data_IF_767614508960
#
_entry.id   IF_767614508960
#
_cell.length_a   1.000
_cell.length_b   1.000
_cell.length_c   1.000
_cell.angle_alpha   90.00
_cell.angle_beta   90.00
_cell.angle_gamma   90.00
#
_symmetry.space_group_name_H-M   'P 1'
#
loop_
_entity.id
_entity.type
_entity.pdbx_description
1 polymer ?
#
# COMPACT_ATOMS: atom_id res chain seq x y z
N UNK A 1 -17.26 -4.61 45.15
CA UNK A 1 -15.79 -4.78 44.08
C UNK A 1 -14.70 -5.54 44.75
N UNK A 2 -14.72 -4.81 46.15
CA UNK A 2 -13.04 -4.70 46.80
C UNK A 2 -13.08 -6.26 47.02
N UNK A 3 -14.31 -7.35 47.52
CA UNK A 3 -14.50 -9.16 48.20
C UNK A 3 -14.30 -9.45 47.12
N UNK A 4 -14.54 -9.25 45.71
CA UNK A 4 -14.49 -10.14 44.36
C UNK A 4 -13.39 -10.47 43.89
N UNK A 5 -12.62 -9.55 43.95
CA UNK A 5 -11.11 -8.96 43.49
C UNK A 5 -9.98 -10.27 44.49
N UNK A 6 -10.43 -9.92 45.81
CA UNK A 6 -10.13 -10.67 46.65
C UNK A 6 -10.33 -12.46 46.44
N UNK A 7 -11.43 -12.61 46.18
CA UNK A 7 -11.85 -14.15 45.53
C UNK A 7 -11.58 -14.68 45.07
N UNK A 8 -11.08 -14.07 44.01
CA UNK A 8 -10.47 -13.80 42.50
C UNK A 8 -9.31 -14.41 42.60
N UNK A 9 -8.50 -13.43 43.83
CA UNK A 9 -6.80 -13.66 43.90
C UNK A 9 -6.77 -15.32 44.76
N UNK A 10 -7.92 -15.45 45.60
CA UNK A 10 -7.88 -16.34 46.52
C UNK A 10 -7.68 -17.76 45.69
N UNK A 11 -8.97 -17.67 45.05
CA UNK A 11 -9.27 -19.14 43.60
C UNK A 11 -7.86 -19.39 43.36
N UNK A 12 -6.99 -18.25 42.66
CA UNK A 12 -6.11 -18.23 41.75
C UNK A 12 -4.65 -18.86 42.19
N UNK A 13 -4.40 -18.36 43.40
CA UNK A 13 -3.62 -19.01 44.62
C UNK A 13 -4.14 -20.04 44.98
N UNK A 14 -5.12 -20.78 45.17
CA UNK A 14 -5.34 -22.66 45.56
C UNK A 14 -4.90 -23.21 44.07
N UNK A 15 -5.72 -22.71 42.68
CA UNK A 15 -5.18 -23.21 41.43
C UNK A 15 -3.82 -23.14 41.19
N UNK A 16 -3.02 -21.98 41.59
CA UNK A 16 -1.59 -22.04 41.48
C UNK A 16 -0.89 -23.02 42.56
N UNK A 17 -1.47 -23.43 43.63
CA UNK A 17 -0.76 -24.18 44.75
C UNK A 17 -1.43 -25.85 44.01
N UNK A 18 -2.02 -26.02 43.84
CA UNK A 18 -2.55 -27.37 43.16
C UNK A 18 -1.48 -27.94 41.94
N UNK A 19 -0.59 -26.58 41.60
CA UNK A 19 -0.09 -27.13 40.38
C UNK A 19 1.37 -27.36 41.13
N UNK A 20 1.39 -27.55 42.34
CA UNK A 20 2.77 -27.87 42.85
C UNK A 20 2.67 -29.46 43.81
N UNK A 21 2.66 -30.87 43.25
CA UNK A 21 4.12 -31.35 43.48
C UNK A 21 3.04 -32.27 41.92
N UNK A 22 5.26 -32.46 41.43
CA UNK A 22 4.80 -33.72 39.99
C UNK A 22 4.03 -33.18 38.73
N UNK A 23 4.33 -32.35 38.14
CA UNK A 23 4.57 -33.06 36.39
C UNK A 23 4.48 -32.01 35.54
N UNK A 24 4.59 -30.27 35.83
CA UNK A 24 4.50 -29.42 35.68
C UNK A 24 5.73 -28.39 35.78
N UNK A 25 6.56 -28.07 34.32
CA UNK A 25 7.41 -27.18 34.16
C UNK A 25 7.46 -25.59 35.09
N UNK A 26 8.41 -25.10 35.58
CA UNK A 26 8.32 -24.05 36.21
C UNK A 26 7.47 -22.39 35.21
N UNK A 27 7.70 -22.73 34.01
CA UNK A 27 7.38 -21.99 33.06
C UNK A 27 6.77 -21.99 32.70
N UNK A 28 5.72 -22.99 32.50
CA UNK A 28 4.10 -23.05 32.36
C UNK A 28 3.47 -22.43 33.36
N UNK A 29 3.53 -23.31 34.80
CA UNK A 29 3.01 -22.47 35.75
C UNK A 29 3.31 -21.08 36.04
N UNK A 30 4.19 -20.05 35.75
CA UNK A 30 4.06 -19.40 35.75
C UNK A 30 3.80 -18.28 34.49
N UNK A 31 3.54 -19.06 33.11
CA UNK A 31 2.64 -18.22 32.05
C UNK A 31 1.16 -18.68 32.60
N UNK A 32 0.90 -19.64 33.00
CA UNK A 32 -0.76 -19.86 33.65
C UNK A 32 -1.23 -18.54 34.35
N UNK A 33 -0.15 -18.35 35.53
CA UNK A 33 -0.28 -17.11 36.42
C UNK A 33 -0.82 -15.86 35.62
N UNK A 34 -0.06 -15.76 34.74
CA UNK A 34 -0.61 -14.23 33.90
C UNK A 34 -1.30 -14.43 33.19
N UNK A 35 -1.51 -15.78 32.49
CA UNK A 35 -2.82 -15.91 31.27
C UNK A 35 -3.95 -15.80 32.27
N UNK A 36 -4.32 -16.14 33.81
CA UNK A 36 -5.38 -15.91 34.33
C UNK A 36 -5.65 -14.70 34.96
N UNK A 37 -4.72 -14.13 35.11
CA UNK A 37 -4.94 -12.52 35.45
C UNK A 37 -5.36 -11.95 34.50
N UNK A 38 -4.68 -12.09 33.14
CA UNK A 38 -5.08 -11.58 31.95
C UNK A 38 -6.71 -11.94 31.53
N UNK A 39 -7.17 -13.00 31.67
CA UNK A 39 -8.21 -13.16 31.55
C UNK A 39 -9.41 -12.80 32.39
N UNK A 40 -8.86 -12.49 33.81
CA UNK A 40 -9.88 -12.26 34.82
C UNK A 40 -9.72 -10.15 34.05
N UNK A 41 -8.96 -9.80 33.50
CA UNK A 41 -9.21 -8.25 32.59
C UNK A 41 -9.96 -8.69 31.64
N UNK A 42 -10.07 -9.20 30.72
CA UNK A 42 -11.51 -10.00 29.32
C UNK A 42 -12.32 -9.63 30.51
N UNK A 43 -12.34 -10.64 31.30
CA UNK A 43 -13.82 -10.54 32.12
C UNK A 43 -14.87 -9.54 32.94
N UNK A 44 -13.36 -8.68 33.55
CA UNK A 44 -13.93 -7.17 34.05
C UNK A 44 -14.02 -6.43 32.68
N UNK A 45 -13.35 -6.57 31.82
CA UNK A 45 -14.35 -5.53 30.65
C UNK A 45 -15.30 -6.08 30.03
N UNK A 46 -15.69 -7.32 30.33
CA UNK A 46 -17.12 -8.35 29.97
C UNK A 46 -18.48 -7.62 30.88
N UNK A 47 -17.95 -7.56 32.27
CA UNK A 47 -18.62 -7.18 33.33
C UNK A 47 -19.41 -5.83 33.56
N UNK A 48 -17.78 -4.84 33.03
CA UNK A 48 -18.35 -3.57 32.85
C UNK A 48 -19.09 -3.24 32.04
N UNK A 49 -19.55 -3.08 30.97
CA UNK A 49 -20.54 -3.29 29.78
C UNK A 49 -21.85 -3.91 30.33
N UNK A 50 -21.56 -5.39 30.91
CA UNK A 50 -23.22 -5.75 31.36
C UNK A 50 -24.20 -4.98 31.79
N UNK A 51 -23.67 -3.61 32.06
CA UNK A 51 -24.78 -2.59 32.55
C UNK A 51 -25.20 -1.83 31.47
N UNK A 52 -24.89 -1.93 30.26
CA UNK A 52 -25.12 -1.08 28.98
C UNK A 52 -24.89 -2.10 27.75
N UNK A 53 -24.59 -3.21 27.97
CA UNK A 53 -24.56 -4.30 26.78
C UNK A 53 -25.57 -5.55 27.02
N UNK A 54 -26.87 -5.08 26.29
CA UNK A 54 -27.39 -6.12 25.44
C UNK A 54 -26.81 -6.03 24.13
N UNK A 55 -25.88 -4.61 23.57
CA UNK A 55 -25.68 -4.39 22.55
C UNK A 55 -24.80 -3.99 21.48
N UNK A 56 -23.39 -5.04 22.36
CA UNK A 56 -22.12 -5.24 21.68
C UNK A 56 -21.46 -6.31 22.03
N UNK A 57 -22.09 -7.78 21.17
CA UNK A 57 -21.25 -8.90 21.55
C UNK A 57 -20.23 -9.09 20.12
N UNK A 58 -19.78 -8.18 19.96
CA UNK A 58 -18.02 -7.90 18.91
C UNK A 58 -17.03 -7.92 19.64
N UNK A 59 -17.33 -6.70 20.65
CA UNK A 59 -16.14 -6.43 21.48
C UNK A 59 -15.39 -7.41 22.63
N UNK A 60 -16.36 -8.14 22.94
CA UNK A 60 -16.22 -9.81 23.52
C UNK A 60 -15.37 -10.55 22.79
N UNK A 61 -15.53 -10.78 21.87
CA UNK A 61 -14.95 -11.73 20.52
C UNK A 61 -13.47 -11.51 20.24
N UNK A 62 -13.19 -10.10 20.40
CA UNK A 62 -11.77 -9.40 20.19
C UNK A 62 -11.06 -9.64 20.91
N UNK A 63 -11.39 -9.52 22.54
CA UNK A 63 -10.72 -9.58 23.81
C UNK A 63 -10.57 -11.30 23.54
N UNK A 64 -11.38 -12.33 23.33
CA UNK A 64 -10.81 -13.09 23.81
C UNK A 64 -9.93 -13.39 22.27
N UNK A 65 -9.82 -13.06 21.00
CA UNK A 65 -8.81 -13.49 20.23
C UNK A 65 -7.49 -12.57 20.42
N UNK A 66 -7.63 -11.71 21.04
CA UNK A 66 -6.55 -11.06 21.71
C UNK A 66 -6.13 -12.37 22.69
N UNK A 67 -6.33 -12.18 23.72
CA UNK A 67 -5.94 -13.15 24.55
C UNK A 67 -5.27 -14.48 24.06
N UNK A 68 -6.33 -14.93 23.64
CA UNK A 68 -5.46 -16.55 22.70
C UNK A 68 -4.22 -16.03 22.07
N UNK A 69 -4.31 -15.22 21.27
CA UNK A 69 -3.02 -14.69 20.40
C UNK A 69 -1.63 -14.23 21.44
N UNK A 70 -1.74 -13.54 22.42
CA UNK A 70 -0.74 -13.58 23.20
C UNK A 70 -0.31 -14.91 23.87
N UNK A 71 -1.49 -15.90 24.31
CA UNK A 71 -1.39 -17.29 25.15
C UNK A 71 -0.83 -18.00 24.00
N UNK A 72 -1.01 -17.97 22.51
CA UNK A 72 -0.30 -18.51 21.87
C UNK A 72 1.11 -18.67 21.79
N UNK A 73 1.47 -16.97 21.41
CA UNK A 73 2.83 -16.34 21.47
C UNK A 73 3.29 -16.88 22.48
N UNK A 74 3.52 -16.48 24.15
CA UNK A 74 3.87 -17.05 24.98
C UNK A 74 4.11 -18.88 25.17
N UNK A 75 3.57 -19.35 24.34
CA UNK A 75 3.49 -21.00 24.05
C UNK A 75 4.51 -20.96 23.04
N UNK A 76 4.47 -20.38 22.06
CA UNK A 76 5.69 -20.62 21.24
C UNK A 76 6.83 -20.17 21.82
N UNK A 77 6.91 -19.11 22.29
CA UNK A 77 8.49 -17.62 22.75
C UNK A 77 8.80 -18.73 23.49
N UNK A 78 8.50 -18.74 24.72
CA UNK A 78 9.02 -19.95 26.07
C UNK A 78 9.34 -21.11 25.55
N UNK A 79 8.99 -21.54 24.44
CA UNK A 79 9.45 -23.08 24.14
C UNK A 79 8.67 -23.91 25.11
N UNK A 80 6.86 -24.28 25.23
CA UNK A 80 6.84 -24.60 26.08
C UNK A 80 6.37 -26.12 26.15
N UNK A 81 6.74 -27.15 26.64
CA UNK A 81 6.21 -28.57 26.80
C UNK A 81 4.97 -28.86 26.36
N UNK A 82 5.03 -29.92 25.04
CA UNK A 82 3.80 -30.67 24.55
C UNK A 82 2.87 -31.12 25.97
N UNK A 83 3.93 -31.62 26.41
CA UNK A 83 2.97 -32.40 27.84
C UNK A 83 2.51 -31.14 28.54
N UNK A 84 3.08 -30.14 29.04
CA UNK A 84 2.58 -28.53 29.91
C UNK A 84 1.39 -28.76 29.01
N UNK A 85 1.64 -28.45 27.47
CA UNK A 85 0.49 -27.53 27.01
C UNK A 85 -0.56 -28.52 26.89
N UNK A 86 -0.97 -29.39 26.75
CA UNK A 86 -2.19 -31.02 27.22
C UNK A 86 -2.28 -30.98 28.39
N UNK A 87 -2.06 -29.96 29.29
CA UNK A 87 -2.89 -29.66 30.50
C UNK A 87 -3.63 -28.73 30.92
N UNK A 88 -3.81 -27.79 30.00
CA UNK A 88 -4.13 -26.71 29.65
C UNK A 88 -5.75 -26.58 29.74
N UNK A 89 -5.91 -27.27 29.09
CA UNK A 89 -7.63 -27.65 29.26
C UNK A 89 -8.66 -28.06 30.36
N UNK A 90 -7.54 -28.99 30.95
CA UNK A 90 -8.24 -29.02 32.21
C UNK A 90 -8.27 -27.98 33.61
N UNK A 91 -7.13 -27.27 33.17
CA UNK A 91 -6.63 -26.15 34.18
C UNK A 91 -7.91 -24.71 33.50
N UNK A 92 -8.14 -24.83 32.16
CA UNK A 92 -8.71 -23.87 31.47
C UNK A 92 -10.73 -24.15 32.29
N UNK A 93 -10.94 -25.57 32.31
CA UNK A 93 -11.94 -25.55 32.95
C UNK A 93 -12.23 -25.91 34.26
N UNK A 94 -11.68 -25.83 34.69
CA UNK A 94 -11.29 -25.55 36.21
C UNK A 94 -11.89 -24.19 36.73
N UNK A 95 -10.68 -23.46 35.78
CA UNK A 95 -10.54 -21.58 36.22
C UNK A 95 -12.11 -21.25 35.96
N UNK A 96 -12.87 -21.42 34.70
CA UNK A 96 -14.56 -21.62 33.96
C UNK A 96 -15.14 -21.62 35.18
N UNK A 97 -15.49 -22.92 36.14
CA UNK A 97 -16.36 -23.40 36.71
C UNK A 97 -15.98 -22.84 38.19
N UNK A 98 -14.93 -22.45 38.75
CA UNK A 98 -14.65 -21.54 39.91
C UNK A 98 -15.17 -20.31 39.62
N UNK A 99 -15.63 -19.80 38.44
CA UNK A 99 -16.25 -18.87 38.80
C UNK A 99 -17.54 -18.80 38.90
N UNK A 100 -18.55 -18.41 40.12
CA UNK A 100 -19.99 -19.07 40.15
C UNK A 100 -21.27 -18.03 39.21
N UNK A 101 -22.10 -19.16 39.46
CA UNK A 101 -23.37 -18.19 38.71
C UNK A 101 -23.81 -18.34 37.14
N UNK A 102 -24.90 -17.65 36.97
CA UNK A 102 -25.18 -17.70 35.28
C UNK A 102 -24.18 -17.13 34.06
N UNK A 103 -23.14 -16.94 34.65
CA UNK A 103 -21.95 -16.35 34.07
C UNK A 103 -21.50 -16.99 32.89
N UNK A 104 -21.62 -17.33 31.32
CA UNK A 104 -21.03 -18.22 30.18
C UNK A 104 -19.60 -17.57 30.72
N UNK A 105 -18.75 -18.24 30.31
CA UNK A 105 -17.10 -17.81 29.57
C UNK A 105 -17.64 -16.85 28.34
N UNK A 106 -17.15 -15.79 28.55
CA UNK A 106 -16.71 -15.13 26.97
C UNK A 106 -15.56 -15.83 25.95
N UNK A 107 -15.11 -16.53 26.61
CA UNK A 107 -13.89 -17.46 25.73
C UNK A 107 -14.04 -18.60 25.70
N UNK A 108 -13.98 -19.14 24.33
CA UNK A 108 -13.92 -20.50 24.84
C UNK A 108 -12.26 -21.26 24.41
N UNK A 109 -11.57 -22.58 25.09
CA UNK A 109 -10.52 -22.61 24.37
C UNK A 109 -10.24 -23.98 24.50
N UNK A 110 -10.27 -24.90 23.09
CA UNK A 110 -9.88 -25.86 22.50
C UNK A 110 -8.71 -26.21 23.22
N UNK A 111 -8.50 -28.02 22.65
CA UNK A 111 -7.13 -28.46 23.00
C UNK A 111 -6.39 -28.95 21.87
N UNK A 112 -5.45 -27.92 21.78
CA UNK A 112 -4.49 -27.71 20.61
C UNK A 112 -3.34 -28.47 20.57
N UNK A 113 -2.52 -29.02 19.95
CA UNK A 113 -0.97 -29.56 20.08
C UNK A 113 -0.39 -28.17 19.87
N UNK A 114 0.98 -28.38 19.76
CA UNK A 114 2.05 -27.61 19.76
C UNK A 114 1.87 -27.03 18.45
N UNK A 115 1.67 -28.23 17.30
CA UNK A 115 2.28 -27.89 15.67
C UNK A 115 0.90 -27.48 15.17
N UNK A 116 0.05 -27.70 15.89
CA UNK A 116 -1.48 -26.81 15.63
C UNK A 116 -1.64 -25.05 16.11
N UNK A 117 -1.11 -25.33 17.11
CA UNK A 117 -0.91 -23.70 17.85
C UNK A 117 0.24 -22.84 16.64
N UNK A 118 1.21 -23.45 16.48
CA UNK A 118 2.15 -22.73 15.19
C UNK A 118 1.60 -21.77 13.90
N UNK A 119 0.58 -23.36 13.73
CA UNK A 119 -0.09 -23.21 11.86
C UNK A 119 -1.25 -22.13 12.61
N UNK A 120 -1.88 -22.52 13.34
CA UNK A 120 -3.04 -21.48 13.11
C UNK A 120 -3.12 -20.20 13.88
N UNK A 121 -1.95 -19.98 14.76
CA UNK A 121 -0.97 -18.53 14.79
C UNK A 121 -0.99 -17.60 13.38
N UNK A 122 -0.72 -18.39 12.65
CA UNK A 122 -0.87 -17.52 11.18
C UNK A 122 -1.80 -16.77 11.17
N UNK A 123 -3.31 -17.32 11.07
CA UNK A 123 -4.31 -16.51 11.06
C UNK A 123 -4.40 -15.46 12.45
N UNK A 124 -4.04 -15.91 13.69
CA UNK A 124 -3.65 -14.70 14.71
C UNK A 124 -3.12 -13.77 14.30
N UNK A 125 -2.14 -13.72 14.11
CA UNK A 125 -1.01 -12.89 13.15
C UNK A 125 -1.51 -12.23 12.34
N UNK A 126 -2.15 -12.11 11.10
CA UNK A 126 -3.08 -11.65 10.32
C UNK A 126 -4.34 -10.88 10.83
N UNK A 127 -5.10 -11.60 11.97
CA UNK A 127 -5.78 -10.80 12.91
C UNK A 127 -5.40 -9.69 13.27
N UNK A 128 -4.53 -9.87 14.19
CA UNK A 128 -3.66 -8.37 14.75
C UNK A 128 -3.67 -7.58 13.49
N UNK A 129 -2.88 -8.25 12.28
CA UNK A 129 -2.95 -6.91 11.26
C UNK A 129 -4.05 -6.59 10.83
N UNK A 130 -5.13 -7.08 10.33
CA UNK A 130 -6.65 -6.38 10.28
C UNK A 130 -7.21 -5.85 11.32
N UNK A 131 -7.01 -6.10 12.44
CA UNK A 131 -8.13 -4.82 13.19
C UNK A 131 -6.62 -3.85 13.19
N UNK A 132 -5.93 -3.85 13.18
CA UNK A 132 -4.59 -2.86 13.75
C UNK A 132 -5.18 -1.83 12.11
N UNK A 133 -5.27 -2.18 10.98
CA UNK A 133 -5.91 -1.72 9.61
C UNK A 133 -6.24 -2.10 9.15
N UNK A 134 -8.22 -1.73 9.44
CA UNK A 134 -9.43 -2.24 8.96
C UNK A 134 -9.04 -1.46 7.18
N UNK A 135 -8.54 -0.75 6.86
CA UNK A 135 -8.99 -0.48 5.58
C UNK A 135 -8.12 -1.41 4.49
N UNK A 136 -8.55 -2.08 3.48
CA UNK A 136 -7.65 -2.76 2.89
C UNK A 136 -6.62 -2.49 1.63
N UNK A 137 -6.54 -1.31 1.57
CA UNK A 137 -5.85 -1.05 0.67
C UNK A 137 -4.27 -0.62 1.69
N UNK A 138 -4.63 -0.17 2.84
CA UNK A 138 -3.42 -0.07 3.84
C UNK A 138 -2.89 -1.16 4.48
N UNK A 139 -3.61 -2.23 4.32
CA UNK A 139 -3.39 -3.34 5.09
C UNK A 139 -2.45 -4.38 3.83
N UNK A 140 -2.84 -4.34 2.77
CA UNK A 140 -2.37 -4.85 1.43
C UNK A 140 -0.97 -4.05 1.09
N UNK A 141 -0.77 -2.94 1.61
CA UNK A 141 0.01 -2.37 1.33
C UNK A 141 1.28 -2.83 2.87
N UNK A 142 0.87 -2.45 3.96
CA UNK A 142 1.70 -3.51 5.21
C UNK A 142 1.98 -4.30 4.71
N UNK A 143 1.42 -5.74 4.07
CA UNK A 143 1.48 -6.88 3.82
C UNK A 143 2.69 -6.58 2.78
N UNK A 144 2.63 -5.76 1.60
CA UNK A 144 3.58 -5.92 0.63
C UNK A 144 4.97 -5.59 0.70
N UNK A 145 4.66 -4.03 1.74
CA UNK A 145 6.23 -3.77 2.25
C UNK A 145 7.12 -4.50 3.18
N UNK A 146 6.36 -5.40 3.99
CA UNK A 146 7.02 -6.41 4.90
C UNK A 146 7.76 -7.45 4.47
N UNK A 147 8.68 -7.55 5.43
CA UNK A 147 9.71 -8.62 5.35
C UNK A 147 8.63 -9.87 6.19
N UNK A 148 7.62 -9.87 6.46
CA UNK A 148 6.88 -10.74 6.37
C UNK A 148 5.65 -10.89 5.17
N UNK A 149 5.82 -10.29 4.53
CA UNK A 149 4.84 -10.87 3.32
C UNK A 149 4.73 -11.84 2.57
N UNK A 150 5.86 -12.71 2.66
CA UNK A 150 5.50 -14.46 2.40
C UNK A 150 4.73 -15.07 3.52
N UNK A 151 5.19 -14.81 4.82
CA UNK A 151 3.97 -15.25 6.35
C UNK A 151 2.41 -15.02 6.09
N UNK A 152 2.18 -13.81 5.52
CA UNK A 152 1.09 -13.69 5.49
C UNK A 152 0.37 -14.11 3.80
N UNK A 153 1.35 -14.27 3.33
CA UNK A 153 0.77 -14.81 1.93
C UNK A 153 0.42 -16.45 2.21
N UNK A 154 1.42 -17.05 3.13
CA UNK A 154 1.33 -18.40 3.43
C UNK A 154 0.18 -18.82 4.63
N UNK A 155 -0.24 -17.72 5.17
CA UNK A 155 -1.59 -17.48 6.18
C UNK A 155 -2.90 -17.84 5.19
N UNK A 156 -3.15 -16.87 4.28
CA UNK A 156 -3.87 -17.07 3.25
C UNK A 156 -3.71 -18.43 2.65
N UNK A 157 -2.70 -19.63 2.10
CA UNK A 157 -2.71 -20.89 1.69
C UNK A 157 -3.13 -21.63 2.94
N UNK A 158 -3.05 -21.34 4.16
CA UNK A 158 -3.44 -22.07 5.72
C UNK A 158 -5.03 -21.91 5.50
N UNK A 159 -5.62 -20.95 5.38
CA UNK A 159 -6.45 -21.02 5.63
C UNK A 159 -7.63 -21.67 4.66
N UNK A 160 -7.12 -21.57 3.08
CA UNK A 160 -7.54 -22.19 2.44
C UNK A 160 -7.51 -23.33 2.75
N UNK A 161 -6.46 -24.43 2.73
CA UNK A 161 -6.22 -25.74 3.40
C UNK A 161 -7.56 -25.96 4.87
N UNK A 162 -7.69 -25.16 5.30
CA UNK A 162 -7.81 -25.62 6.34
C UNK A 162 -9.79 -25.51 6.14
N UNK A 163 -10.19 -24.37 5.45
CA UNK A 163 -10.94 -24.43 5.18
C UNK A 163 -12.05 -25.57 4.04
N UNK A 164 -11.33 -26.57 3.51
CA UNK A 164 -11.58 -27.88 2.83
C UNK A 164 -10.95 -28.78 3.76
N UNK A 165 -10.36 -28.61 5.52
CA UNK A 165 -9.94 -29.70 5.72
C UNK A 165 -11.22 -29.85 6.93
N UNK A 166 -11.87 -28.57 7.19
CA UNK A 166 -12.61 -28.40 8.45
C UNK A 166 -14.19 -27.84 7.96
N UNK A 167 -14.73 -28.77 7.18
CA UNK A 167 -16.58 -28.78 6.94
C UNK A 167 -17.35 -28.44 8.34
N UNK A 168 -18.18 -27.75 8.01
CA UNK A 168 -19.56 -27.35 9.12
C UNK A 168 -19.89 -28.48 10.10
N UNK A 169 -19.80 -29.78 10.03
CA UNK A 169 -20.09 -31.11 10.38
C UNK A 169 -18.73 -31.32 10.95
N UNK A 170 -17.66 -30.60 11.10
CA UNK A 170 -16.28 -31.03 11.58
C UNK A 170 -16.37 -30.89 13.20
N UNK A 171 -15.84 -31.55 13.66
CA UNK A 171 -16.17 -31.33 15.79
C UNK A 171 -14.59 -31.05 16.71
N UNK A 172 -13.64 -31.59 15.57
CA UNK A 172 -12.39 -31.41 16.12
C UNK A 172 -12.02 -30.36 16.53
N UNK A 173 -11.25 -30.44 18.28
CA UNK A 173 -11.01 -29.38 18.87
C UNK A 173 -10.42 -28.57 17.92
N UNK A 174 -9.22 -28.46 16.67
CA UNK A 174 -8.95 -27.92 15.80
C UNK A 174 -9.16 -27.10 15.19
N UNK A 175 -10.43 -27.89 14.08
CA UNK A 175 -11.01 -26.92 13.11
C UNK A 175 -12.53 -26.32 14.06
N UNK A 176 -12.68 -26.24 15.92
CA UNK A 176 -13.56 -25.38 16.27
C UNK A 176 -12.79 -24.13 16.53
N UNK A 177 -11.66 -24.36 16.91
CA UNK A 177 -10.87 -23.15 16.99
C UNK A 177 -10.54 -22.62 15.45
N UNK A 178 -10.42 -22.91 14.35
CA UNK A 178 -10.41 -22.65 12.87
C UNK A 178 -11.94 -21.54 12.86
N UNK A 179 -13.16 -22.22 13.24
CA UNK A 179 -14.23 -21.89 13.37
C UNK A 179 -14.37 -20.16 13.64
N UNK A 180 -13.54 -19.90 14.69
CA UNK A 180 -13.30 -18.60 15.29
C UNK A 180 -13.46 -17.43 14.52
N UNK A 181 -12.42 -18.38 13.24
CA UNK A 181 -12.12 -17.52 12.44
C UNK A 181 -13.16 -17.26 10.63
N UNK A 182 -13.17 -18.22 10.27
CA UNK A 182 -13.47 -18.51 9.51
C UNK A 182 -15.38 -18.73 8.86
N UNK A 183 -15.80 -18.00 9.97
CA UNK A 183 -17.59 -17.67 10.52
C UNK A 183 -17.43 -16.34 10.26
N UNK A 184 -15.89 -15.61 10.38
CA UNK A 184 -16.00 -13.91 10.66
C UNK A 184 -15.97 -13.59 9.13
N UNK A 185 -17.51 -13.34 8.11
CA UNK A 185 -16.71 -13.02 6.63
C UNK A 185 -16.54 -11.64 6.54
N UNK A 186 -16.17 -10.89 7.44
CA UNK A 186 -15.51 -9.59 7.14
C UNK A 186 -13.99 -9.84 7.16
N UNK A 187 -13.32 -10.68 7.92
CA UNK A 187 -12.08 -10.92 8.47
C UNK A 187 -11.81 -12.04 7.13
N UNK A 188 -12.95 -12.74 7.16
CA UNK A 188 -12.38 -13.79 5.84
C UNK A 188 -12.58 -13.09 4.28
N UNK A 189 -13.15 -12.02 4.23
CA UNK A 189 -13.11 -10.80 2.72
C UNK A 189 -11.83 -10.50 2.51
N UNK A 190 -11.43 -9.68 3.98
CA UNK A 190 -9.90 -9.45 4.68
C UNK A 190 -8.60 -9.90 3.96
N UNK A 191 -8.97 -10.95 4.56
CA UNK A 191 -7.62 -12.60 4.49
C UNK A 191 -7.54 -12.54 2.71
N UNK A 192 -8.59 -13.03 2.48
CA UNK A 192 -8.56 -13.45 0.55
C UNK A 192 -8.57 -12.02 -0.37
N UNK A 193 -8.58 -10.91 0.36
CA UNK A 193 -8.25 -9.74 -0.44
C UNK A 193 -7.13 -8.97 -1.40
N UNK A 194 -6.05 -10.19 -0.42
CA UNK A 194 -4.74 -9.88 -0.59
C UNK A 194 -4.01 -10.71 -1.53
N UNK A 195 -3.80 -9.99 -3.12
CA UNK A 195 -3.46 -10.51 -4.23
C UNK A 195 -2.10 -9.77 -4.62
N UNK A 196 -1.45 -9.51 -3.90
CA UNK A 196 0.16 -8.32 -4.20
C UNK A 196 1.37 -9.52 -4.43
N UNK A 197 2.17 -9.07 -5.09
CA UNK A 197 3.46 -9.34 -5.38
C UNK A 197 4.67 -8.64 -4.00
N UNK A 198 5.26 -9.75 -3.30
CA UNK A 198 5.52 -9.23 -1.92
C UNK A 198 7.19 -7.92 -2.91
N UNK A 199 7.33 -7.24 -2.06
CA UNK A 199 8.34 -6.24 -2.92
C UNK A 199 9.94 -6.94 -3.16
N UNK A 200 10.24 -7.90 -2.64
CA UNK A 200 11.27 -8.79 -2.95
C UNK A 200 11.49 -9.62 -3.80
N UNK A 201 10.30 -9.90 -4.27
CA UNK A 201 9.82 -11.32 -5.06
C UNK A 201 10.24 -10.75 -6.47
N UNK A 202 11.00 -11.57 -7.25
CA UNK A 202 11.40 -11.17 -8.39
C UNK A 202 10.61 -11.82 -9.94
N UNK A 203 9.79 -10.60 -10.56
CA UNK A 203 8.71 -11.34 -11.10
C UNK A 203 9.13 -13.03 -11.87
N UNK A 204 8.66 -13.49 -11.39
CA UNK A 204 8.64 -14.89 -12.34
C UNK A 204 6.88 -15.45 -11.89
N UNK A 205 5.97 -14.96 -12.85
CA UNK A 205 4.80 -15.11 -12.81
C UNK A 205 4.16 -14.51 -14.00
N UNK A 206 3.74 -15.42 -14.79
CA UNK A 206 2.96 -14.75 -16.03
C UNK A 206 1.30 -14.42 -15.65
N UNK A 207 0.70 -13.54 -17.09
CA UNK A 207 -0.37 -12.32 -16.18
C UNK A 207 -1.82 -13.93 -16.23
N UNK A 208 -1.92 -14.07 -14.93
CA UNK A 208 -3.31 -14.73 -14.56
C UNK A 208 -4.56 -13.57 -15.10
N UNK A 209 -5.34 -14.19 -16.09
CA UNK A 209 -6.68 -13.25 -16.78
C UNK A 209 -7.20 -12.61 -16.23
N UNK A 210 -7.13 -10.97 -15.57
CA UNK A 210 -8.42 -10.12 -15.54
C UNK A 210 -7.94 -8.61 -16.10
N UNK A 211 -9.02 -8.11 -17.06
CA UNK A 211 -8.76 -6.95 -17.95
C UNK A 211 -8.72 -5.87 -17.11
N UNK A 212 -7.59 -5.81 -16.48
CA UNK A 212 -7.14 -3.99 -15.74
C UNK A 212 -5.58 -4.44 -16.59
N UNK A 213 -5.63 -3.39 -16.77
CA UNK A 213 -4.56 -2.07 -17.30
C UNK A 213 -4.30 -1.32 -16.14
N UNK A 214 -2.76 -2.22 -15.37
CA UNK A 214 -2.02 -1.95 -14.27
C UNK A 214 -1.66 -0.62 -15.00
N UNK A 215 -1.62 0.77 -13.80
CA UNK A 215 -0.76 2.16 -14.38
C UNK A 215 0.43 1.59 -14.49
N UNK A 216 1.42 1.49 -15.42
CA UNK A 216 3.15 1.15 -15.43
C UNK A 216 3.84 2.25 -16.10
N UNK A 217 4.52 2.17 -15.71
CA UNK A 217 6.04 3.31 -16.18
C UNK A 217 5.85 3.58 -17.58
N UNK A 218 6.86 4.51 -18.34
CA UNK A 218 7.35 4.73 -19.54
C UNK A 218 8.03 3.39 -19.73
N UNK A 219 7.31 2.53 -21.55
CA UNK A 219 7.69 1.15 -21.87
C UNK A 219 9.60 0.93 -22.06
N UNK A 220 9.71 2.40 -22.46
CA UNK A 220 11.30 2.15 -22.75
C UNK A 220 12.21 2.24 -21.26
N UNK A 221 11.84 3.03 -20.52
CA UNK A 221 12.57 3.22 -18.97
C UNK A 221 12.25 1.90 -18.13
N UNK A 222 10.75 0.76 -18.90
CA UNK A 222 10.93 -0.17 -18.00
C UNK A 222 11.98 -1.51 -18.54
N UNK A 223 12.10 -1.20 -20.16
CA UNK A 223 13.39 -2.13 -21.07
C UNK A 223 14.61 -1.52 -20.20
N UNK A 224 14.53 -0.51 -20.04
CA UNK A 224 16.14 -0.45 -19.22
C UNK A 224 16.44 -0.84 -18.23
N UNK A 225 15.61 -1.40 -17.23
CA UNK A 225 15.55 -1.78 -15.84
C UNK A 225 15.24 -3.68 -15.85
N UNK A 226 15.05 -3.99 -17.13
CA UNK A 226 14.86 -5.69 -17.25
C UNK A 226 16.10 -6.45 -16.86
N UNK A 227 16.29 -7.34 -15.79
CA UNK A 227 17.31 -7.61 -15.24
C UNK A 227 17.55 -7.09 -14.00
N UNK A 228 17.72 -6.55 -12.89
CA UNK A 228 17.97 -5.63 -12.15
C UNK A 228 17.19 -5.42 -10.95
N UNK A 229 15.96 -4.62 -11.96
CA UNK A 229 14.50 -4.23 -11.15
C UNK A 229 14.74 -2.96 -10.36
N UNK A 230 15.44 -2.25 -10.85
CA UNK A 230 16.32 -1.13 -10.22
C UNK A 230 15.23 -0.20 -9.53
N UNK A 231 14.46 0.03 -10.80
CA UNK A 231 12.85 1.01 -10.68
C UNK A 231 12.56 0.95 -9.15
N UNK A 232 11.99 0.05 -9.04
CA UNK A 232 11.23 -0.66 -7.37
C UNK A 232 12.02 -0.11 -6.86
N UNK A 233 13.33 0.46 -6.24
CA UNK A 233 13.15 0.86 -4.72
C UNK A 233 13.18 2.72 -5.02
N UNK A 234 12.42 2.96 -6.48
CA UNK A 234 11.77 4.36 -6.61
C UNK A 234 10.97 5.15 -5.75
N UNK A 235 10.58 5.88 -5.48
CA UNK A 235 8.88 5.97 -4.51
C UNK A 235 8.09 6.25 -5.31
N UNK A 236 8.57 6.70 -7.10
CA UNK A 236 7.13 6.82 -7.25
C UNK A 236 7.01 5.35 -8.05
N UNK A 237 7.35 4.42 -8.48
CA UNK A 237 7.18 3.26 -8.55
C UNK A 237 6.64 2.44 -7.40
N UNK A 238 7.35 2.64 -6.08
CA UNK A 238 6.20 1.62 -5.06
C UNK A 238 4.91 2.85 -5.03
N UNK A 239 4.83 3.89 -4.91
CA UNK A 239 3.79 4.50 -4.94
C UNK A 239 2.52 3.81 -5.75
N UNK A 240 3.11 3.50 -6.93
CA UNK A 240 2.14 3.32 -8.10
C UNK A 240 1.74 1.75 -7.78
N UNK A 241 2.38 1.00 -7.07
CA UNK A 241 2.42 -0.69 -7.02
C UNK A 241 1.30 -0.31 -5.97
N UNK A 242 1.41 0.77 -4.74
CA UNK A 242 0.14 0.71 -4.02
C UNK A 242 -0.78 1.08 -4.07
N UNK A 243 -0.93 2.07 -5.73
CA UNK A 243 -2.49 2.25 -6.25
C UNK A 243 -2.67 1.28 -6.77
N UNK A 244 -2.22 0.58 -7.53
CA UNK A 244 -2.53 -0.56 -8.11
C UNK A 244 -2.90 -2.23 -7.60
N UNK A 245 -2.50 -2.30 -6.39
CA UNK A 245 -3.00 -3.09 -6.08
C UNK A 245 -3.66 -3.06 -4.52
N UNK A 246 -4.01 -1.74 -4.16
CA UNK A 246 -4.74 -1.44 -3.03
C UNK A 246 -6.08 -1.18 -3.29
N UNK A 247 -6.33 -0.63 -4.77
CA UNK A 247 -7.32 0.49 -4.83
C UNK A 247 -8.15 -0.10 -6.10
N UNK A 248 -8.30 -1.33 -6.36
CA UNK A 248 -8.34 -2.16 -7.61
C UNK A 248 -9.88 -2.81 -6.75
N UNK A 249 -10.03 -3.74 -5.92
CA UNK A 249 -11.49 -3.57 -5.14
C UNK A 249 -11.95 -2.23 -4.41
N UNK A 250 -12.87 -1.58 -4.93
CA UNK A 250 -13.59 -0.32 -4.18
C UNK A 250 -15.15 -0.64 -4.19
N UNK A 251 -15.80 -0.36 -2.80
CA UNK A 251 -17.08 -0.28 -2.75
C UNK A 251 -17.61 1.22 -3.53
N UNK A 252 -18.91 0.82 -4.05
CA UNK A 252 -19.41 2.15 -4.44
C UNK A 252 -19.71 3.19 -3.51
N UNK A 253 -19.24 4.67 -4.09
CA UNK A 253 -19.25 5.42 -3.49
C UNK A 253 -20.54 6.33 -3.81
N UNK A 254 -21.56 6.75 -2.59
CA UNK A 254 -22.49 7.26 -3.20
C UNK A 254 -22.48 8.76 -3.68
N UNK A 255 -21.49 9.23 -3.75
CA UNK A 255 -20.97 10.37 -3.90
C UNK A 255 -20.73 10.60 -5.63
N UNK A 256 -20.03 9.37 -5.86
CA UNK A 256 -19.45 8.72 -7.29
C UNK A 256 -21.31 8.70 -8.45
N UNK A 257 -22.20 7.51 -7.45
CA UNK A 257 -23.24 6.92 -8.13
C UNK A 257 -24.07 8.55 -8.51
N UNK A 258 -24.03 9.06 -7.79
CA UNK A 258 -25.09 10.55 -7.51
C UNK A 258 -24.50 11.35 -8.78
N UNK A 259 -23.01 11.87 -9.13
CA UNK A 259 -22.33 12.41 -10.09
C UNK A 259 -22.94 11.61 -11.45
N UNK A 260 -23.10 10.46 -11.17
CA UNK A 260 -23.04 9.55 -12.52
C UNK A 260 -24.05 9.29 -12.97
N UNK A 261 -25.50 9.53 -12.70
CA UNK A 261 -27.52 9.42 -12.79
C UNK A 261 -26.98 9.11 -14.22
N UNK A 262 -26.17 9.77 -15.17
CA UNK A 262 -26.76 9.72 -16.74
C UNK A 262 -25.56 9.48 -17.70
N UNK A 263 -24.83 8.57 -17.18
CA UNK A 263 -24.01 8.15 -17.68
C UNK A 263 -23.84 6.49 -17.73
N UNK A 264 -23.76 5.76 -18.76
CA UNK A 264 -23.28 4.04 -18.93
C UNK A 264 -21.89 3.89 -19.16
N UNK A 265 -20.96 5.23 -18.84
CA UNK A 265 -19.76 4.63 -18.97
C UNK A 265 -19.30 3.68 -17.67
N UNK A 266 -19.03 2.74 -17.28
CA UNK A 266 -18.68 1.66 -16.18
C UNK A 266 -17.28 2.46 -16.28
N UNK A 267 -16.30 3.22 -17.09
CA UNK A 267 -15.42 2.80 -17.00
C UNK A 267 -14.69 4.33 -15.92
N UNK A 268 -15.91 5.09 -15.98
CA UNK A 268 -15.73 6.85 -15.62
C UNK A 268 -15.98 6.25 -13.42
N UNK A 269 -17.60 5.37 -13.34
CA UNK A 269 -17.85 4.64 -12.03
C UNK A 269 -16.72 4.47 -11.31
N UNK A 270 -15.70 3.19 -12.23
CA UNK A 270 -14.63 2.96 -11.34
C UNK A 270 -13.58 3.85 -11.25
N UNK A 271 -13.40 4.57 -11.99
CA UNK A 271 -12.14 5.80 -11.42
C UNK A 271 -12.83 6.87 -10.50
N UNK A 272 -13.84 7.03 -10.67
CA UNK A 272 -14.67 7.99 -9.36
C UNK A 272 -14.65 7.49 -8.16
N UNK A 273 -15.00 5.71 -8.13
CA UNK A 273 -14.89 5.15 -6.63
C UNK A 273 -13.07 4.79 -6.46
N UNK A 274 -12.43 4.31 -7.08
CA UNK A 274 -10.74 4.35 -6.85
C UNK A 274 -10.28 5.84 -6.31
N UNK A 275 -11.01 6.96 -6.90
CA UNK A 275 -10.22 8.22 -6.38
C UNK A 275 -10.75 8.38 -5.59
N UNK A 276 -12.26 8.03 -4.60
CA UNK A 276 -12.87 8.35 -3.73
C UNK A 276 -12.40 7.68 -2.71
N UNK A 277 -12.00 6.37 -2.64
CA UNK A 277 -11.14 5.22 -1.66
C UNK A 277 -10.18 5.67 -1.33
N UNK A 278 -9.10 6.53 -2.34
CA UNK A 278 -7.75 6.85 -2.14
C UNK A 278 -7.93 7.87 -1.29
N UNK A 279 -8.52 8.75 -1.94
CA UNK A 279 -8.47 10.42 -1.51
C UNK A 279 -9.30 9.90 0.60
N UNK A 280 -10.02 9.23 0.61
CA UNK A 280 -11.09 9.61 2.35
C UNK A 280 -9.67 8.46 2.88
N UNK A 281 -8.76 8.24 2.85
CA UNK A 281 -7.36 7.16 3.36
C UNK A 281 -6.22 7.95 3.00
N UNK A 282 -6.18 9.01 2.21
CA UNK A 282 -5.24 9.42 2.17
C UNK A 282 -3.95 10.36 3.46
N UNK A 283 -4.13 10.33 4.36
CA UNK A 283 -3.99 10.85 5.38
C UNK A 283 -2.46 8.89 6.15
N UNK A 284 -3.64 7.99 5.87
CA UNK A 284 -2.94 6.88 6.31
C UNK A 284 -1.85 6.36 5.18
N UNK A 285 -2.44 6.82 3.99
CA UNK A 285 -1.49 6.12 2.64
C UNK A 285 -0.27 6.90 2.98
N UNK A 286 -0.45 8.33 3.09
CA UNK A 286 0.77 9.26 3.47
C UNK A 286 1.83 8.66 4.67
N UNK A 287 1.33 8.39 6.28
CA UNK A 287 1.67 7.80 7.57
C UNK A 287 2.36 6.70 6.70
N UNK A 288 2.14 5.72 5.47
CA UNK A 288 2.20 4.49 5.31
C UNK A 288 4.09 4.39 4.93
N UNK A 289 3.72 5.88 4.35
CA UNK A 289 5.31 6.10 3.89
C UNK A 289 6.20 7.01 4.39
N UNK A 290 5.86 6.50 6.05
CA UNK A 290 6.37 7.54 6.42
C UNK A 290 7.90 8.24 7.36
N UNK A 291 8.81 7.97 6.01
CA UNK A 291 10.11 8.24 6.26
C UNK A 291 10.10 10.01 5.40
N UNK A 292 9.26 10.16 4.72
CA UNK A 292 9.41 11.34 3.69
C UNK A 292 8.45 12.84 3.61
N UNK A 293 8.43 13.05 4.73
CA UNK A 293 7.40 14.40 5.17
C UNK A 293 7.95 15.35 4.14
N UNK A 294 8.25 15.38 2.72
CA UNK A 294 8.26 16.54 1.77
C UNK A 294 8.00 16.19 0.08
N UNK A 295 8.10 15.18 0.01
CA UNK A 295 7.77 14.25 -1.82
C UNK A 295 6.22 14.56 -2.24
N UNK A 296 5.99 14.31 -3.38
CA UNK A 296 4.75 15.31 -4.01
C UNK A 296 4.30 13.66 -4.48
N UNK A 297 3.41 13.15 -3.66
CA UNK A 297 2.84 11.97 -3.63
C UNK A 297 1.59 12.37 -3.87
N UNK A 298 0.97 13.86 -3.86
CA UNK A 298 -0.29 13.92 -4.63
C UNK A 298 -0.19 14.09 -6.43
N UNK A 299 0.88 14.78 -6.42
CA UNK A 299 1.10 14.64 -7.89
C UNK A 299 1.56 13.46 -8.67
N UNK A 300 2.16 12.06 -7.67
CA UNK A 300 2.11 10.55 -8.58
C UNK A 300 0.85 10.36 -8.48
N UNK A 301 -0.17 10.83 -7.40
CA UNK A 301 -1.83 10.56 -7.51
C UNK A 301 -2.35 10.99 -8.80
N UNK A 302 -1.88 12.40 -9.34
CA UNK A 302 -2.48 12.66 -10.44
C UNK A 302 -2.14 12.50 -11.98
N UNK A 303 -1.34 11.80 -11.75
CA UNK A 303 -0.66 11.31 -13.01
C UNK A 303 -1.09 10.16 -13.08
N UNK A 304 -1.14 9.31 -11.55
CA UNK A 304 -1.81 7.50 -11.89
C UNK A 304 -3.26 7.81 -12.10
N UNK A 305 -3.67 8.84 -11.13
CA UNK A 305 -5.20 8.63 -11.83
C UNK A 305 -5.85 9.03 -13.50
N UNK A 306 -4.85 10.22 -14.03
CA UNK A 306 -5.73 10.38 -15.31
C UNK A 306 -4.75 9.56 -16.39
N UNK A 307 -3.83 8.46 -15.89
CA UNK A 307 -3.30 7.32 -16.85
C UNK A 307 -4.17 6.62 -16.72
N UNK A 308 -5.55 5.86 -16.17
CA UNK A 308 -6.91 5.30 -16.27
C UNK A 308 -7.58 5.87 -17.10
N UNK A 309 -7.45 6.85 -17.73
CA UNK A 309 -8.72 7.88 -18.59
C UNK A 309 -8.20 7.55 -19.99
N UNK A 310 -8.31 6.25 -20.16
CA UNK A 310 -8.12 5.65 -21.82
C UNK A 310 -8.64 6.10 -22.85
N UNK A 311 -9.89 6.06 -22.87
CA UNK A 311 -11.13 6.47 -23.76
C UNK A 311 -11.08 8.05 -24.15
N UNK A 312 -10.64 7.88 -25.21
CA UNK A 312 -9.89 9.43 -26.06
C UNK A 312 -11.65 10.31 -26.39
N UNK A 313 -12.57 9.80 -26.23
CA UNK A 313 -13.56 10.42 -26.95
C UNK A 313 -14.44 10.75 -25.21
N UNK A 314 -14.08 10.01 -24.53
CA UNK A 314 -15.04 10.90 -22.93
C UNK A 314 -13.84 11.23 -22.08
N UNK A 315 -12.61 11.40 -22.29
CA UNK A 315 -11.28 12.45 -21.52
C UNK A 315 -11.57 13.36 -21.04
N UNK A 316 -12.12 14.73 -21.85
CA UNK A 316 -13.07 16.25 -21.42
C UNK A 316 -13.52 15.58 -20.25
N UNK A 317 -15.02 14.69 -20.72
CA UNK A 317 -15.51 14.62 -19.33
C UNK A 317 -15.92 14.02 -18.05
N UNK A 318 -14.44 12.95 -18.49
CA UNK A 318 -14.21 12.10 -17.36
C UNK A 318 -12.86 13.10 -15.96
N UNK A 319 -12.37 13.73 -16.91
CA UNK A 319 -11.76 14.40 -16.64
C UNK A 319 -12.57 15.49 -15.58
N UNK A 320 -13.85 16.03 -16.36
CA UNK A 320 -14.18 17.11 -15.62
C UNK A 320 -14.69 16.55 -14.36
N UNK A 321 -15.52 15.66 -14.25
CA UNK A 321 -16.24 14.65 -13.23
C UNK A 321 -14.62 14.00 -11.71
N UNK A 322 -14.48 13.92 -12.63
CA UNK A 322 -12.94 13.70 -11.60
C UNK A 322 -12.24 14.53 -10.66
N UNK A 323 -12.29 16.22 -11.65
CA UNK A 323 -12.38 17.41 -10.42
C UNK A 323 -13.35 17.33 -9.48
N UNK A 324 -14.62 17.59 -10.13
CA UNK A 324 -15.11 17.67 -8.98
C UNK A 324 -15.51 16.93 -8.21
N UNK A 325 -15.36 15.82 -8.06
CA UNK A 325 -15.34 14.60 -7.36
C UNK A 325 -14.37 14.84 -5.90
N UNK A 326 -13.05 15.33 -6.25
CA UNK A 326 -11.92 16.12 -5.88
C UNK A 326 -12.15 17.10 -4.82
N UNK A 327 -12.81 17.64 -5.85
CA UNK A 327 -13.57 18.85 -4.91
C UNK A 327 -14.37 19.05 -3.64
N UNK A 328 -15.02 18.16 -3.78
CA UNK A 328 -16.12 17.55 -2.61
C UNK A 328 -15.35 16.82 -1.98
N UNK A 329 -14.42 15.78 -2.29
CA UNK A 329 -13.76 15.29 -0.86
C UNK A 329 -12.85 15.78 -0.06
N UNK A 330 -12.47 16.94 -0.82
CA UNK A 330 -11.05 17.41 -0.20
C UNK A 330 -12.11 18.79 0.79
N UNK A 331 -13.11 19.52 0.58
CA UNK A 331 -13.98 19.99 0.90
C UNK A 331 -14.70 19.21 2.31
N UNK A 332 -14.91 17.97 2.19
CA UNK A 332 -15.75 17.29 3.53
C UNK A 332 -14.43 16.94 4.39
N UNK A 333 -13.02 16.66 4.29
CA UNK A 333 -11.61 16.87 4.64
C UNK A 333 -11.85 18.27 5.21
N UNK A 334 -12.46 18.45 6.54
CA UNK A 334 -12.25 19.55 7.30
C UNK A 334 -11.23 19.75 8.18
N UNK A 335 -11.19 18.56 8.90
CA UNK A 335 -9.88 18.53 9.89
C UNK A 335 -8.53 17.78 9.76
N UNK A 336 -8.06 17.38 8.24
CA UNK A 336 -7.18 17.08 7.70
C UNK A 336 -6.29 17.57 7.61
N UNK A 337 -5.33 18.37 7.87
CA UNK A 337 -4.18 18.88 7.25
C UNK A 337 -3.50 18.52 5.97
N UNK A 338 -3.40 17.34 5.34
CA UNK A 338 -2.83 16.75 4.09
C UNK A 338 -4.27 16.59 2.80
N UNK A 339 -4.30 18.28 2.20
CA UNK A 339 -5.39 17.66 0.98
C UNK A 339 -4.35 17.71 0.04
N UNK A 340 -5.17 17.12 -0.58
CA UNK A 340 -4.58 16.58 -2.48
C UNK A 340 -5.19 17.17 -3.29
N UNK A 341 -4.83 18.10 -4.11
CA UNK A 341 -5.62 18.65 -5.05
C UNK A 341 -5.29 18.35 -6.40
N UNK A 342 -5.83 18.16 -6.99
CA UNK A 342 -5.97 17.75 -8.44
C UNK A 342 -4.92 18.82 -9.34
N UNK A 343 -4.66 18.26 -10.33
CA UNK A 343 -3.53 19.23 -11.19
C UNK A 343 -4.33 19.19 -12.64
N UNK A 344 -4.15 20.35 -13.51
CA UNK A 344 -5.13 20.45 -14.43
C UNK A 344 -4.17 19.91 -15.86
N UNK A 345 -4.71 18.43 -16.06
CA UNK A 345 -4.83 17.56 -17.42
C UNK A 345 -5.83 17.46 -18.13
N UNK A 346 -6.89 18.57 -18.12
CA UNK A 346 -7.88 18.73 -19.12
C UNK A 346 -7.01 18.89 -20.77
N UNK A 347 -6.10 17.90 -20.72
CA UNK A 347 -5.41 18.28 -22.62
C UNK A 347 -5.75 16.81 -23.14
N UNK A 348 -5.56 16.75 -24.42
CA UNK A 348 -5.00 15.75 -25.28
C UNK A 348 -4.46 14.52 -24.68
N UNK A 349 -4.68 13.22 -24.96
CA UNK A 349 -4.39 12.34 -24.41
C UNK A 349 -2.51 12.52 -24.70
N UNK A 350 -2.34 12.95 -25.77
CA UNK A 350 -1.18 12.92 -26.71
C UNK A 350 0.05 13.79 -25.13
N UNK A 351 -0.86 14.85 -25.13
CA UNK A 351 0.17 16.11 -24.04
C UNK A 351 -0.10 15.34 -23.05
N UNK A 352 -1.33 14.77 -22.38
CA UNK A 352 -1.23 13.92 -21.48
C UNK A 352 0.36 12.80 -21.32
N UNK A 353 0.46 12.18 -22.16
CA UNK A 353 1.45 10.86 -21.95
C UNK A 353 2.62 11.40 -22.18
N UNK A 354 2.99 12.42 -22.95
CA UNK A 354 3.68 13.66 -22.91
C UNK A 354 4.60 14.14 -21.95
N UNK A 355 3.55 14.69 -20.46
CA UNK A 355 3.83 15.41 -19.62
C UNK A 355 3.72 13.97 -18.83
N UNK A 356 3.56 13.13 -18.93
CA UNK A 356 3.83 11.64 -17.60
C UNK A 356 5.49 11.26 -17.95
N UNK A 357 5.83 11.26 -19.28
CA UNK A 357 6.71 10.61 -19.87
C UNK A 357 8.29 11.61 -19.15
N UNK A 358 7.58 12.97 -19.47
CA UNK A 358 9.04 13.95 -19.02
C UNK A 358 9.26 13.66 -17.47
N UNK A 359 7.59 13.78 -16.70
CA UNK A 359 7.68 13.97 -15.26
C UNK A 359 8.62 12.76 -14.77
N UNK A 360 7.77 11.38 -15.14
CA UNK A 360 8.12 9.76 -14.67
C UNK A 360 9.94 10.32 -14.66
N UNK A 361 10.56 10.35 -15.90
CA UNK A 361 11.53 10.73 -16.30
C UNK A 361 12.61 11.64 -15.04
N UNK A 362 12.08 12.40 -14.34
CA UNK A 362 12.61 13.06 -13.69
C UNK A 362 12.75 12.57 -12.23
N UNK A 363 12.22 11.85 -12.07
CA UNK A 363 11.78 11.02 -10.88
C UNK A 363 13.23 9.76 -10.80
N UNK A 364 13.01 9.56 -11.92
CA UNK A 364 13.93 8.07 -12.10
C UNK A 364 15.94 8.74 -12.46
N UNK A 365 15.51 9.70 -12.87
CA UNK A 365 16.89 10.06 -13.55
C UNK A 365 18.43 10.12 -12.42
N UNK A 366 17.98 10.19 -10.75
CA UNK A 366 18.92 10.41 -10.30
C UNK A 366 19.45 8.42 -10.22
N UNK A 367 18.61 7.95 -10.36
CA UNK A 367 19.02 6.31 -9.97
C UNK A 367 19.57 5.87 -11.83
N UNK A 368 18.78 6.15 -12.80
CA UNK A 368 19.88 6.36 -14.10
C UNK A 368 21.07 6.48 -13.94
N UNK A 369 21.56 7.73 -13.44
CA UNK A 369 22.70 8.13 -13.70
C UNK A 369 23.53 7.11 -12.97
N UNK A 370 23.15 6.74 -11.61
CA UNK A 370 23.99 5.44 -10.75
C UNK A 370 23.90 4.32 -11.17
N UNK A 371 23.09 4.24 -12.24
CA UNK A 371 23.58 2.57 -13.28
C UNK A 371 24.61 2.80 -14.48
N UNK A 372 23.94 3.78 -15.14
CA UNK A 372 25.42 4.59 -16.26
C UNK A 372 26.59 4.37 -15.95
N UNK A 373 26.69 5.25 -14.56
CA UNK A 373 28.00 4.84 -14.30
C UNK A 373 28.57 3.11 -14.05
N UNK A 374 27.85 1.88 -13.58
CA UNK A 374 28.18 0.97 -13.54
C UNK A 374 28.00 -0.15 -14.89
N UNK A 375 27.77 0.06 -15.82
CA UNK A 375 27.45 -0.67 -16.87
C UNK A 375 28.62 -0.89 -18.18
N UNK A 376 28.85 -1.29 -18.24
CA UNK A 376 29.54 -1.31 -19.61
C UNK A 376 29.35 -0.97 -20.71
N UNK A 377 30.27 -0.59 -21.51
CA UNK A 377 29.73 0.31 -22.58
C UNK A 377 28.70 -0.04 -23.46
N UNK A 378 28.48 -1.48 -23.87
CA UNK A 378 27.65 -1.89 -25.02
C UNK A 378 25.76 -1.57 -24.29
N UNK A 379 25.68 -1.70 -23.19
CA UNK A 379 24.64 -0.95 -22.37
C UNK A 379 24.34 0.16 -22.56
N UNK A 380 25.18 1.07 -22.13
CA UNK A 380 24.67 2.65 -22.19
C UNK A 380 24.75 3.02 -23.01
N UNK A 381 24.37 2.43 -24.53
CA UNK A 381 23.89 2.82 -26.01
C UNK A 381 22.46 3.16 -25.89
N UNK A 382 21.88 1.80 -24.87
CA UNK A 382 20.37 2.13 -24.83
C UNK A 382 19.89 3.18 -23.92
N UNK A 383 20.45 3.39 -23.01
CA UNK A 383 20.29 4.22 -22.21
C UNK A 383 20.69 6.00 -22.44
N UNK A 384 21.58 5.97 -23.46
CA UNK A 384 21.93 7.09 -24.41
C UNK A 384 20.87 7.73 -25.66
N UNK A 385 20.00 6.28 -25.61
CA UNK A 385 19.01 6.36 -26.61
C UNK A 385 18.03 6.74 -26.05
N UNK A 386 17.40 6.10 -25.09
CA UNK A 386 16.31 6.72 -24.07
C UNK A 386 16.67 8.12 -23.45
N UNK A 387 17.86 8.40 -23.23
CA UNK A 387 18.26 9.71 -22.44
C UNK A 387 17.84 10.79 -23.56
N UNK A 388 18.58 10.98 -24.78
CA UNK A 388 18.04 11.32 -26.05
C UNK A 388 16.51 11.42 -26.58
N UNK A 389 16.05 10.53 -26.52
CA UNK A 389 14.56 10.40 -26.82
C UNK A 389 13.68 11.85 -25.91
N UNK A 390 14.16 11.40 -24.51
CA UNK A 390 13.41 12.11 -23.56
C UNK A 390 13.56 14.24 -23.52
N UNK A 391 15.50 14.22 -23.87
CA UNK A 391 15.75 15.48 -23.82
C UNK A 391 15.28 15.83 -25.32
N UNK A 392 15.13 15.36 -26.09
CA UNK A 392 14.20 15.69 -27.72
C UNK A 392 12.64 15.87 -27.55
N UNK A 393 11.87 15.28 -26.34
CA UNK A 393 10.57 15.83 -26.21
C UNK A 393 10.80 16.84 -25.35
N UNK A 394 11.74 17.08 -24.58
CA UNK A 394 11.71 18.34 -23.51
C UNK A 394 11.82 19.40 -24.65
N UNK A 395 12.74 19.51 -25.34
CA UNK A 395 13.37 20.29 -26.35
C UNK A 395 11.65 20.61 -27.29
N UNK A 396 11.14 19.79 -27.76
CA UNK A 396 9.88 19.73 -28.72
C UNK A 396 8.75 20.63 -27.81
N UNK A 397 8.25 19.79 -26.46
CA UNK A 397 7.09 20.72 -26.23
C UNK A 397 7.65 22.03 -25.73
N UNK A 398 8.85 22.30 -25.08
CA UNK A 398 9.41 23.66 -24.53
C UNK A 398 9.36 24.67 -25.59
N UNK A 399 9.68 24.20 -27.08
CA UNK A 399 9.58 25.04 -28.17
C UNK A 399 7.97 25.07 -28.86
N UNK A 400 7.26 24.34 -28.62
CA UNK A 400 5.72 24.01 -29.05
C UNK A 400 4.93 25.13 -28.28
N UNK A 401 5.39 24.96 -26.93
CA UNK A 401 4.48 26.08 -25.80
C UNK A 401 5.62 27.91 -26.07
N UNK A 402 6.20 27.56 -26.19
CA UNK A 402 6.97 29.53 -26.86
C UNK A 402 6.11 30.04 -28.44
N UNK A 403 6.39 29.10 -29.24
CA UNK A 403 5.45 29.21 -30.58
C UNK A 403 4.70 29.54 -30.81
N UNK A 404 3.50 28.31 -29.94
CA UNK A 404 1.82 28.83 -29.19
C UNK A 404 1.41 29.80 -28.64
N UNK A 405 2.77 30.19 -27.90
CA UNK A 405 2.31 31.31 -26.56
C UNK A 405 1.40 30.17 -25.45
N UNK A 406 1.80 28.89 -25.73
CA UNK A 406 1.16 28.29 -24.80
C UNK A 406 1.81 27.88 -23.34
N UNK A 407 1.02 27.72 -22.26
CA UNK A 407 1.26 27.18 -21.04
C UNK A 407 0.84 25.48 -20.82
N UNK A 408 0.75 24.72 -21.67
CA UNK A 408 0.44 23.55 -21.47
C UNK A 408 1.62 22.76 -20.97
N UNK A 409 2.90 22.69 -21.31
CA UNK A 409 4.23 21.98 -20.80
C UNK A 409 4.58 22.76 -19.51
N UNK A 410 3.98 24.22 -18.91
CA UNK A 410 5.06 24.77 -18.34
C UNK A 410 5.66 24.30 -16.89
N UNK A 411 4.65 23.53 -16.41
CA UNK A 411 5.03 23.04 -14.68
C UNK A 411 6.03 21.75 -15.41
N UNK A 412 6.25 21.09 -16.46
CA UNK A 412 7.46 20.07 -16.56
C UNK A 412 8.37 20.93 -17.19
N UNK A 413 8.34 21.75 -17.79
CA UNK A 413 9.52 22.20 -18.43
C UNK A 413 10.21 22.98 -16.90
N UNK A 414 9.39 23.47 -16.35
CA UNK A 414 9.82 24.26 -15.00
C UNK A 414 10.50 23.00 -14.08
N UNK A 415 10.04 22.05 -14.10
CA UNK A 415 10.83 20.88 -13.34
C UNK A 415 11.82 20.37 -13.96
N UNK A 416 11.51 20.32 -15.06
CA UNK A 416 13.07 19.63 -15.83
C UNK A 416 14.19 20.66 -15.80
N UNK A 417 13.89 21.91 -16.03
CA UNK A 417 14.82 23.21 -15.82
C UNK A 417 15.47 22.77 -14.16
N UNK A 418 14.97 22.91 -13.21
CA UNK A 418 15.18 22.63 -12.17
C UNK A 418 15.97 21.66 -11.82
N UNK A 419 15.87 20.43 -11.93
CA UNK A 419 16.25 19.10 -12.09
C UNK A 419 17.55 19.02 -12.41
N UNK A 420 17.62 19.13 -14.25
CA UNK A 420 18.87 18.86 -15.17
C UNK A 420 20.01 19.99 -14.87
N UNK A 421 20.86 19.86 -14.17
CA UNK A 421 22.11 20.97 -13.72
C UNK A 421 23.55 20.51 -14.63
N UNK A 422 24.15 21.68 -14.78
CA UNK A 422 25.51 22.21 -15.43
C UNK A 422 26.13 20.93 -15.62
N UNK A 423 25.89 20.17 -14.39
CA UNK A 423 27.20 19.28 -13.84
C UNK A 423 26.55 17.95 -14.60
N UNK A 424 25.08 17.67 -14.74
CA UNK A 424 24.03 16.78 -15.70
C UNK A 424 24.87 17.13 -17.40
N UNK A 425 24.90 17.91 -17.77
CA UNK A 425 25.40 18.34 -19.10
C UNK A 425 26.52 17.52 -19.59
N UNK A 426 27.44 17.97 -18.50
CA UNK A 426 28.78 17.10 -18.71
C UNK A 426 29.05 15.43 -17.91
N UNK A 427 27.86 15.05 -17.78
CA UNK A 427 27.74 13.53 -17.23
C UNK A 427 27.15 12.79 -18.17
N UNK A 428 26.43 13.40 -19.37
CA UNK A 428 25.51 13.52 -20.66
C UNK A 428 26.57 13.35 -21.94
N UNK A 429 27.62 14.15 -21.96
CA UNK A 429 28.84 14.37 -22.93
C UNK A 429 29.79 13.01 -22.39
N UNK A 430 30.11 12.87 -21.38
CA UNK A 430 30.89 11.77 -20.77
C UNK A 430 30.44 10.33 -21.58
N UNK A 431 29.36 9.98 -21.01
CA UNK A 431 28.89 8.83 -20.98
C UNK A 431 28.11 8.62 -22.95
N UNK A 432 27.52 9.39 -23.13
CA UNK A 432 26.92 9.46 -24.26
C UNK A 432 27.50 10.28 -25.55
N UNK A 433 29.00 10.11 -25.83
CA UNK A 433 30.02 10.79 -26.84
C UNK A 433 28.96 11.06 -27.83
N UNK A 434 29.05 12.20 -28.69
CA UNK A 434 28.96 11.58 -30.08
C UNK A 434 27.47 12.37 -30.28
N UNK A 435 26.14 12.12 -29.06
CA UNK A 435 24.96 12.11 -29.22
C UNK A 435 24.45 13.26 -29.20
N UNK A 436 25.07 14.32 -28.59
CA UNK A 436 24.72 15.54 -28.54
C UNK A 436 23.55 16.02 -27.92
N UNK A 437 23.18 15.48 -26.31
CA UNK A 437 22.11 15.03 -25.47
C UNK A 437 21.83 16.80 -25.16
N UNK A 438 23.13 16.87 -24.75
CA UNK A 438 23.42 18.19 -23.98
C UNK A 438 23.19 19.69 -24.71
N UNK A 439 22.59 19.26 -25.44
CA UNK A 439 22.58 20.59 -26.99
C UNK A 439 20.90 20.60 -27.07
N UNK A 440 20.23 19.66 -26.93
CA UNK A 440 18.85 19.89 -26.42
C UNK A 440 18.41 20.73 -25.55
N UNK A 441 19.37 21.17 -24.43
CA UNK A 441 19.08 21.44 -23.01
C UNK A 441 19.74 23.22 -23.23
N UNK A 442 18.51 24.03 -23.41
CA UNK A 442 19.21 25.42 -23.38
C UNK A 442 18.10 26.15 -22.28
N UNK A 443 18.95 26.43 -20.89
CA UNK A 443 17.78 26.97 -19.72
C UNK A 443 17.96 28.86 -20.23
N UNK A 444 16.80 29.57 -20.36
CA UNK A 444 16.78 30.56 -20.60
C UNK A 444 17.39 31.57 -19.49
N UNK A 445 18.20 32.38 -20.24
CA UNK A 445 18.92 33.29 -19.05
C UNK A 445 17.26 34.26 -18.67
N UNK A 446 17.37 34.48 -17.07
CA UNK A 446 16.24 35.61 -17.20
C UNK A 446 16.94 36.81 -17.37
N UNK A 447 15.57 37.69 -18.04
CA UNK A 447 15.90 38.63 -18.74
C UNK A 447 16.41 39.20 -19.96
N UNK A 448 16.17 40.17 -20.56
CA UNK A 448 17.18 41.42 -21.00
C UNK A 448 15.45 42.27 -20.87
N UNK A 449 15.65 43.23 -19.73
CA UNK A 449 15.61 44.82 -20.05
C UNK A 449 16.98 45.52 -20.49
N UNK A 450 16.50 46.53 -21.04
CA UNK A 450 17.07 47.17 -22.07
C UNK A 450 17.73 46.60 -23.26
N UNK A 451 17.50 46.99 -24.46
CA UNK A 451 17.74 46.73 -25.73
C UNK A 451 19.26 47.04 -25.80
N UNK A 452 20.09 46.67 -27.11
CA UNK A 452 20.37 46.86 -27.95
C UNK A 452 20.91 46.12 -29.22
N UNK A 453 20.37 46.63 -30.42
CA UNK A 453 20.40 46.66 -31.72
C UNK A 453 21.40 45.22 -32.35
N UNK A 454 20.42 45.19 -33.98
CA UNK A 454 20.69 44.11 -34.22
C UNK A 454 21.95 43.88 -35.12
N UNK A 455 22.56 42.70 -35.43
CA UNK A 455 23.26 42.15 -36.35
C UNK A 455 22.87 41.93 -37.79
N UNK A 456 22.80 42.91 -38.80
CA UNK A 456 22.68 43.14 -40.53
C UNK A 456 22.51 42.10 -40.88
N UNK A 457 21.85 40.97 -41.52
CA UNK A 457 21.75 40.13 -42.66
C UNK A 457 22.82 40.69 -43.64
N UNK A 458 23.96 39.69 -43.63
CA UNK A 458 24.17 39.99 -45.15
C UNK A 458 23.86 38.99 -46.34
N UNK A 459 23.14 39.38 -47.13
CA UNK A 459 22.29 38.96 -48.57
C UNK A 459 23.69 38.99 -49.31
N UNK A 460 24.61 37.51 -49.46
CA UNK A 460 25.56 37.61 -51.25
C UNK A 460 24.49 37.76 -52.20
N UNK A 461 24.17 39.04 -52.85
CA UNK A 461 23.82 38.46 -54.01
C UNK A 461 25.00 38.61 -55.37
N UNK A 462 24.67 37.46 -56.11
CA UNK A 462 25.58 36.96 -57.12
C UNK A 462 25.04 38.17 -58.58
N UNK A 463 26.27 38.54 -58.80
CA UNK A 463 26.05 38.86 -60.14
C UNK A 463 26.83 38.18 -61.22
N UNK A 464 26.30 38.30 -62.37
CA UNK A 464 26.36 37.48 -63.85
C UNK A 464 26.42 38.89 -64.75
N UNK A 465 27.26 39.16 -65.45
CA UNK A 465 27.21 39.66 -66.96
C UNK A 465 27.15 41.54 -66.64
N UNK A 466 27.96 41.90 -67.68
CA UNK A 466 28.53 42.03 -68.75
C UNK A 466 29.73 42.87 -69.46
N UNK A 467 30.47 42.69 -70.09
CA UNK A 467 31.18 43.35 -70.55
C UNK A 467 33.10 43.35 -70.41
#
# INVERSE_FOLDING_TARGET
>A
MKNYALCLFFIMSILGSQIGTTEVKSLFRNLYKKFTRNYSIVLNEYDFYFDEIKKNKEKSKYSCKYLKYWFYDQVIINNIDESDINFFPSLWRTLVRSFSGDRKSPCEFYSLKLNEIKEIKQLYDYFALYDGYPDEALRNFKIYDSVHCKYFKEAIDFYKRMKSRCPNNESSEYCKEFHEYSEDSKFEKALLSFRGICKHKTLNTTPGGGDETKVTLDQDLQKLADGDNFLNDILLSQFYEVLNIGFNNYEESHICNNLIKDSNSYHITKICNKLNVILQNWDQILKSFESVINRNYCEYLNYWIHDQIKDKMFRKKTTTLIYTVWDILNKHKINSNNKCWYKNFNVPEKDFKNKKKLYEFLEYYNAIKSKMEKIDSSKKEEYCEYLKSIFSLYYTVKHEDLCKKSTVYKDEVDYFQKTIKDGDLAFLKKNCPGKNIELLFKKEQSSPGKGNQNPQLTKGKVNIYEN
#
